data_IF_991273609631
#
_entry.id   IF_991273609631
#
_cell.length_a   1.000
_cell.length_b   1.000
_cell.length_c   1.000
_cell.angle_alpha   90.00
_cell.angle_beta   90.00
_cell.angle_gamma   90.00
#
_symmetry.space_group_name_H-M   'P 1'
#
loop_
_entity.id
_entity.type
_entity.pdbx_description
1 polymer ?
#
# COMPACT_ATOMS: atom_id res chain seq x y z
N UNK A 1 -1.21 -19.35 -7.46
CA UNK A 1 -0.09 -18.13 -7.83
C UNK A 1 1.09 -18.39 -7.58
N UNK A 2 1.03 -18.53 -6.03
CA UNK A 2 2.76 -18.45 -5.58
C UNK A 2 3.95 -19.52 -5.72
N UNK A 3 2.95 -20.74 -5.69
CA UNK A 3 3.26 -22.03 -6.40
C UNK A 3 4.27 -22.07 -7.80
N UNK A 4 3.67 -20.99 -8.75
CA UNK A 4 4.30 -20.78 -9.79
C UNK A 4 4.92 -19.81 -10.10
N UNK A 5 5.38 -18.96 -9.28
CA UNK A 5 6.79 -17.88 -9.13
C UNK A 5 8.35 -18.86 -9.60
N UNK A 6 8.69 -18.30 -10.10
CA UNK A 6 10.04 -18.47 -10.39
C UNK A 6 11.06 -18.81 -9.14
N UNK A 7 11.88 -20.23 -9.12
CA UNK A 7 12.66 -20.00 -8.33
C UNK A 7 13.59 -19.12 -7.92
N UNK A 8 13.89 -18.81 -6.61
CA UNK A 8 14.99 -17.72 -6.46
C UNK A 8 13.98 -15.94 -6.49
N UNK A 9 12.68 -15.95 -7.04
CA UNK A 9 12.00 -14.86 -6.86
C UNK A 9 12.00 -13.78 -5.37
N UNK A 10 11.46 -12.57 -5.49
CA UNK A 10 11.22 -11.77 -4.21
C UNK A 10 9.73 -11.24 -4.30
N UNK A 11 9.18 -11.97 -3.17
CA UNK A 11 8.02 -10.95 -3.31
C UNK A 11 7.77 -9.70 -2.65
N UNK A 12 7.86 -8.74 -3.09
CA UNK A 12 7.16 -7.40 -2.44
C UNK A 12 5.85 -7.42 -2.22
N UNK A 13 5.41 -6.59 -1.23
CA UNK A 13 4.10 -6.04 -1.17
C UNK A 13 3.92 -4.65 -0.56
N UNK A 14 3.94 -3.73 -1.06
CA UNK A 14 3.30 -2.27 -0.51
C UNK A 14 1.92 -1.40 -0.99
N UNK A 15 1.25 -2.40 -1.05
CA UNK A 15 -0.03 -2.04 -1.90
C UNK A 15 -1.56 -1.77 -0.79
N UNK A 16 -1.64 -3.11 -0.89
CA UNK A 16 -2.60 -3.75 0.72
C UNK A 16 -2.38 -4.99 0.83
N UNK A 17 -2.76 -5.15 2.25
CA UNK A 17 -2.08 -6.56 2.91
C UNK A 17 -3.59 -7.95 2.13
N UNK A 18 -4.57 -7.28 1.52
CA UNK A 18 -5.26 -8.17 1.05
C UNK A 18 -4.92 -8.22 -0.24
N UNK A 19 -4.20 -8.17 -1.00
CA UNK A 19 -3.57 -8.71 -2.32
C UNK A 19 -2.74 -10.38 -2.41
N UNK A 20 -2.64 -10.50 -0.97
CA UNK A 20 -1.86 -11.50 -0.59
C UNK A 20 -2.56 -12.39 0.62
N UNK A 21 -2.81 -13.86 -0.07
CA UNK A 21 -3.20 -14.66 1.11
C UNK A 21 -1.94 -14.99 2.15
N UNK A 22 -1.62 -14.53 2.93
CA UNK A 22 -1.04 -14.73 4.38
C UNK A 22 -0.06 -16.15 4.78
N UNK A 23 -1.59 -17.17 5.04
CA UNK A 23 -1.46 -18.59 5.37
C UNK A 23 -0.65 -18.89 3.91
N UNK A 24 -1.10 -18.74 3.01
CA UNK A 24 -0.68 -19.60 1.60
C UNK A 24 1.03 -18.84 1.65
N UNK A 25 1.46 -17.48 1.82
CA UNK A 25 2.21 -16.95 1.94
C UNK A 25 3.40 -17.69 2.77
N UNK A 26 3.17 -18.22 4.12
CA UNK A 26 3.34 -18.54 4.55
C UNK A 26 4.24 -20.04 4.60
N UNK A 27 3.20 -20.57 3.95
CA UNK A 27 3.51 -21.75 3.75
C UNK A 27 4.73 -21.90 2.25
N UNK A 28 4.31 -21.11 1.77
CA UNK A 28 4.97 -21.24 0.30
C UNK A 28 6.48 -20.39 0.46
N UNK A 29 6.91 -19.69 1.06
CA UNK A 29 7.72 -19.10 1.64
C UNK A 29 8.95 -20.09 2.58
N UNK A 30 8.44 -21.11 3.52
CA UNK A 30 8.73 -22.18 4.35
C UNK A 30 9.02 -23.35 2.90
N UNK A 31 8.70 -23.48 1.61
CA UNK A 31 8.66 -24.31 0.63
C UNK A 31 9.93 -23.71 0.10
N UNK A 32 10.13 -22.25 -0.02
CA UNK A 32 11.22 -21.89 -0.46
C UNK A 32 10.88 -21.28 -1.91
N UNK A 33 9.63 -20.98 -2.28
CA UNK A 33 9.01 -20.33 -3.48
C UNK A 33 7.75 -19.63 -3.13
N UNK A 34 7.95 -18.31 -3.12
CA UNK A 34 9.13 -17.46 -3.20
C UNK A 34 10.23 -17.85 -2.44
N UNK A 35 11.62 -17.31 -3.05
CA UNK A 35 12.42 -16.97 -2.07
C UNK A 35 12.69 -16.39 -0.75
N UNK A 36 12.21 -15.15 -0.76
CA UNK A 36 11.95 -13.99 0.07
C UNK A 36 10.29 -13.13 -0.02
N UNK A 37 10.09 -12.57 0.95
CA UNK A 37 9.33 -11.32 0.91
C UNK A 37 9.63 -10.21 1.56
N UNK A 38 9.12 -8.97 1.43
CA UNK A 38 9.17 -7.88 1.51
C UNK A 38 7.94 -7.08 1.85
N UNK A 39 7.42 -7.07 2.95
CA UNK A 39 5.91 -6.76 3.14
C UNK A 39 5.61 -5.48 3.99
N UNK A 40 5.19 -4.47 3.80
CA UNK A 40 5.14 -3.09 4.41
C UNK A 40 3.36 -3.42 5.02
N UNK A 41 2.66 -4.11 4.33
CA UNK A 41 1.46 -4.18 4.47
C UNK A 41 0.83 -5.91 4.94
N UNK A 42 -0.42 -5.61 5.68
CA UNK A 42 -1.05 -6.96 6.24
C UNK A 42 -2.72 -6.84 6.03
N UNK A 43 -3.20 -8.11 5.97
CA UNK A 43 -4.54 -8.10 6.08
C UNK A 43 -5.10 -7.66 7.43
N UNK A 44 -4.36 -7.62 8.63
CA UNK A 44 -4.64 -6.57 9.62
C UNK A 44 -3.63 -6.29 10.42
N UNK A 45 -4.00 -5.12 10.45
CA UNK A 45 -2.74 -4.10 11.10
C UNK A 45 -2.86 -3.34 12.08
N UNK A 46 -2.19 -3.67 13.27
CA UNK A 46 -1.15 -4.00 13.17
C UNK A 46 -0.86 -5.40 13.21
N UNK A 47 0.27 -6.17 12.55
CA UNK A 47 0.57 -7.47 12.04
C UNK A 47 -0.04 -7.71 13.73
N UNK A 48 -0.48 -8.82 13.88
CA UNK A 48 -0.44 -10.04 14.75
C UNK A 48 0.69 -10.37 15.33
N UNK A 49 0.72 -10.40 17.02
CA UNK A 49 2.40 -11.29 17.54
C UNK A 49 2.38 -12.60 17.05
N UNK A 50 1.41 -12.94 16.59
CA UNK A 50 0.97 -14.55 16.60
C UNK A 50 1.47 -14.91 15.41
N UNK A 51 1.45 -13.92 14.14
CA UNK A 51 1.90 -14.74 12.62
C UNK A 51 2.68 -15.06 12.52
N UNK A 52 2.42 -15.92 12.00
CA UNK A 52 4.02 -16.68 11.46
C UNK A 52 5.01 -16.45 10.23
N UNK A 53 4.49 -14.97 10.31
CA UNK A 53 5.53 -14.32 9.36
C UNK A 53 7.05 -13.45 9.72
N UNK A 54 7.08 -13.31 11.51
CA UNK A 54 7.95 -12.68 12.45
C UNK A 54 9.04 -13.94 12.24
N UNK A 55 8.54 -14.89 12.42
CA UNK A 55 9.77 -16.50 12.51
C UNK A 55 10.27 -16.79 11.28
N UNK A 56 10.17 -16.06 9.81
CA UNK A 56 10.97 -16.64 8.84
C UNK A 56 11.72 -15.59 8.17
N UNK A 57 13.23 -15.71 8.37
CA UNK A 57 14.07 -15.22 8.03
C UNK A 57 14.41 -14.64 6.73
N UNK A 58 13.23 -15.09 6.02
CA UNK A 58 13.76 -14.60 4.73
C UNK A 58 12.42 -13.63 4.13
N UNK A 59 11.72 -13.14 5.50
CA UNK A 59 10.95 -12.25 5.29
C UNK A 59 11.46 -10.81 5.68
N UNK A 60 11.34 -9.79 5.23
CA UNK A 60 11.51 -8.61 5.60
C UNK A 60 9.92 -7.64 5.91
N UNK A 61 9.93 -7.17 7.09
CA UNK A 61 8.95 -6.46 7.91
C UNK A 61 8.76 -4.84 7.82
N UNK A 62 7.89 -4.08 7.40
CA UNK A 62 8.16 -2.83 7.74
C UNK A 62 6.54 -2.24 8.03
N UNK A 63 6.88 -1.24 8.71
CA UNK A 63 5.35 -0.86 9.51
C UNK A 63 4.32 0.11 8.46
N UNK A 64 3.99 -0.36 7.42
CA UNK A 64 3.11 0.35 6.66
C UNK A 64 3.49 1.93 6.36
N UNK A 65 4.99 1.90 6.01
CA UNK A 65 5.65 3.15 5.54
C UNK A 65 6.48 3.57 4.32
N UNK A 66 6.06 2.38 3.38
CA UNK A 66 6.70 2.54 1.67
C UNK A 66 6.09 3.83 1.08
N UNK A 67 5.06 4.66 1.71
CA UNK A 67 4.48 5.66 1.12
C UNK A 67 5.57 7.27 1.63
N UNK A 68 6.44 6.83 2.65
CA UNK A 68 6.96 7.85 3.30
C UNK A 68 8.13 8.18 2.43
N UNK A 69 8.16 9.86 2.19
CA UNK A 69 9.02 10.20 1.49
C UNK A 69 9.39 11.51 2.21
N UNK A 70 10.63 11.82 1.99
CA UNK A 70 11.31 13.16 2.65
C UNK A 70 10.77 14.46 1.68
N UNK A 71 10.22 15.33 2.94
CA UNK A 71 8.86 16.22 2.06
C UNK A 71 7.38 16.06 1.73
N UNK A 72 7.13 14.94 2.63
CA UNK A 72 5.86 14.48 1.83
C UNK A 72 4.72 15.00 2.67
N UNK A 73 4.77 15.79 3.89
CA UNK A 73 3.96 16.78 4.75
C UNK A 73 3.63 17.94 3.80
N UNK A 74 4.67 18.35 3.47
CA UNK A 74 5.12 19.58 2.63
C UNK A 74 4.20 19.46 1.50
N UNK A 75 4.45 18.60 0.53
CA UNK A 75 3.83 18.47 -0.74
C UNK A 75 2.55 18.32 -0.30
N UNK A 76 2.09 17.39 0.31
CA UNK A 76 0.80 17.09 1.54
C UNK A 76 -0.24 18.72 1.83
N UNK A 77 0.63 19.39 2.34
CA UNK A 77 0.41 21.02 2.67
C UNK A 77 0.17 21.65 1.46
N UNK A 78 1.17 21.43 0.60
CA UNK A 78 0.93 22.82 -0.68
C UNK A 78 -0.45 22.10 -1.79
N UNK A 79 -0.17 21.03 -2.04
CA UNK A 79 -1.65 20.34 -2.09
C UNK A 79 -2.89 20.44 -1.87
N UNK A 80 -3.18 20.70 -0.40
CA UNK A 80 -4.59 20.82 0.15
C UNK A 80 -4.69 22.33 -0.21
N UNK A 81 -3.55 23.39 0.02
CA UNK A 81 -3.31 25.37 0.12
C UNK A 81 -4.10 24.88 -2.05
N UNK A 82 -3.65 24.49 -2.47
CA UNK A 82 -3.74 24.32 -3.95
C UNK A 82 -5.54 24.41 -4.24
N UNK A 83 -6.11 23.20 -3.89
CA UNK A 83 -7.35 22.57 -3.59
C UNK A 83 -8.07 23.53 -3.00
N UNK A 84 -8.07 24.19 -1.55
CA UNK A 84 -8.64 25.58 -1.31
C UNK A 84 -8.94 26.68 -1.97
N UNK A 85 -7.66 26.80 -2.76
CA UNK A 85 -7.84 28.33 -3.62
C UNK A 85 -9.29 27.49 -4.80
N UNK A 86 -8.32 26.55 -5.49
CA UNK A 86 -9.35 26.18 -6.55
C UNK A 86 -10.99 25.93 -6.20
N UNK A 87 -11.35 25.19 -4.62
CA UNK A 87 -11.98 25.08 -4.61
C UNK A 87 -12.80 26.60 -3.79
N UNK A 88 -12.39 27.83 -4.03
CA UNK A 88 -12.85 29.06 -3.88
C UNK A 88 -12.62 29.51 -4.96
N UNK A 89 -12.22 29.21 -6.11
CA UNK A 89 -12.04 29.94 -7.83
C UNK A 89 -13.26 29.85 -8.25
N UNK A 90 -13.49 28.47 -7.83
CA UNK A 90 -14.91 27.37 -8.65
C UNK A 90 -16.26 27.83 -7.85
N UNK A 91 -16.27 28.46 -6.91
CA UNK A 91 -17.83 28.80 -5.98
C UNK A 91 -17.95 27.67 -5.40
N UNK A 92 -17.27 26.71 -5.20
CA UNK A 92 -18.10 25.52 -4.97
C UNK A 92 -18.77 24.76 -5.98
N UNK A 93 -18.77 24.97 -7.03
CA UNK A 93 -19.15 23.51 -8.29
C UNK A 93 -17.66 23.78 -8.83
N UNK A 94 -18.32 22.39 -9.93
CA UNK A 94 -17.43 22.22 -10.51
C UNK A 94 -16.09 20.95 -9.63
N UNK A 95 -16.17 20.67 -9.28
CA UNK A 95 -14.97 20.25 -8.22
C UNK A 95 -14.30 19.14 -8.73
N UNK A 96 -15.20 18.12 -8.87
CA UNK A 96 -14.57 16.93 -10.00
C UNK A 96 -13.60 17.11 -11.45
N UNK A 97 -13.90 18.64 -11.46
CA UNK A 97 -12.99 18.87 -12.28
C UNK A 97 -11.85 20.05 -12.05
N UNK A 98 -12.09 20.39 -11.05
CA UNK A 98 -11.38 22.07 -10.20
C UNK A 98 -10.35 21.24 -9.18
N UNK A 99 -10.39 20.18 -8.77
CA UNK A 99 -9.68 19.67 -7.69
C UNK A 99 -9.00 18.37 -8.16
N UNK A 100 -7.87 18.72 -7.51
CA UNK A 100 -6.75 17.42 -7.53
C UNK A 100 -7.09 16.32 -6.78
N UNK A 101 -6.79 15.01 -7.32
CA UNK A 101 -6.66 13.83 -6.56
C UNK A 101 -8.22 13.41 -6.22
N UNK A 102 -9.35 14.21 -6.69
CA UNK A 102 -10.56 13.75 -6.64
C UNK A 102 -10.74 12.40 -6.10
N UNK A 103 -11.53 11.83 -4.86
CA UNK A 103 -11.65 10.16 -4.90
C UNK A 103 -12.84 10.10 -5.31
N UNK A 104 -13.15 9.21 -6.45
CA UNK A 104 -14.38 8.49 -7.05
C UNK A 104 -14.64 7.62 -5.90
N UNK A 105 -15.95 8.00 -5.00
CA UNK A 105 -16.62 7.49 -4.00
C UNK A 105 -17.21 6.03 -4.29
N UNK A 106 -17.54 5.79 -5.49
CA UNK A 106 -18.10 4.51 -6.42
C UNK A 106 -17.09 3.30 -5.66
N UNK A 107 -15.43 3.93 -6.46
CA UNK A 107 -14.41 3.03 -6.83
C UNK A 107 -13.58 2.95 -5.12
N UNK A 108 -13.81 4.34 -4.54
CA UNK A 108 -13.02 4.21 -3.39
C UNK A 108 -11.54 4.88 -3.88
N UNK A 109 -10.97 4.95 -5.04
CA UNK A 109 -9.60 6.01 -5.39
C UNK A 109 -9.46 6.79 -6.15
N UNK A 110 -8.61 7.23 -6.17
CA UNK A 110 -8.28 8.47 -7.24
C UNK A 110 -8.33 8.16 -9.01
N UNK A 111 -9.00 8.36 -9.75
CA UNK A 111 -9.02 7.90 -11.21
C UNK A 111 -8.35 8.64 -11.97
N UNK A 112 -8.06 9.84 -11.82
CA UNK A 112 -7.24 10.93 -12.50
C UNK A 112 -6.18 11.08 -11.98
#
# INVERSE_FOLDING_TARGET
VLAAMKPGAHLINVGRGQLVDEPALVAALKAGTPAAASLDVFVDEPLSPDSGLWDLPNVAISAHMSGDVLGWRDSLADQVLDNLRKYRESGGTGLDRALSNVVDKQRGYVTR
#
